data_IF_969817770648
#
_entry.id   IF_969817770648
#
_cell.length_a   1.000
_cell.length_b   1.000
_cell.length_c   1.000
_cell.angle_alpha   90.00
_cell.angle_beta   90.00
_cell.angle_gamma   90.00
#
_symmetry.space_group_name_H-M   'P 1'
#
loop_
_entity.id
_entity.type
_entity.pdbx_description
1 polymer ?
#
# COMPACT_ATOMS: atom_id res chain seq x y z
N UNK A 1 19.73 -2.69 16.59
CA UNK A 1 19.15 -4.54 15.89
C UNK A 1 18.43 -3.63 14.50
N UNK A 2 18.93 -4.96 13.56
CA UNK A 2 17.81 -4.49 12.08
C UNK A 2 16.76 -4.62 12.48
N UNK A 3 15.62 -3.56 11.66
CA UNK A 3 14.49 -4.63 11.63
C UNK A 3 13.89 -5.22 11.30
N UNK A 4 12.82 -6.33 11.09
CA UNK A 4 12.70 -7.10 10.42
C UNK A 4 12.23 -6.82 8.84
N UNK A 5 11.89 -5.10 8.51
CA UNK A 5 11.84 -5.26 7.24
C UNK A 5 13.34 -4.58 6.87
N UNK A 6 14.42 -4.42 7.48
CA UNK A 6 15.60 -4.50 7.08
C UNK A 6 16.20 -5.66 6.68
N UNK A 7 16.01 -6.72 7.45
CA UNK A 7 16.16 -8.09 7.42
C UNK A 7 15.65 -8.70 5.47
N UNK A 8 14.45 -8.49 5.89
CA UNK A 8 13.72 -8.60 4.55
C UNK A 8 14.40 -8.15 3.15
N UNK A 9 14.13 -7.11 3.49
CA UNK A 9 14.74 -6.20 2.28
C UNK A 9 16.46 -6.89 1.85
N UNK A 10 17.43 -6.63 2.68
CA UNK A 10 18.93 -7.71 2.55
C UNK A 10 18.60 -9.00 2.36
N UNK A 11 17.27 -9.67 2.63
CA UNK A 11 17.80 -11.09 1.83
C UNK A 11 17.17 -10.80 0.61
N UNK A 12 16.22 -10.22 0.57
CA UNK A 12 15.93 -10.07 -1.28
C UNK A 12 16.51 -9.72 -1.84
N UNK A 13 17.40 -8.59 -1.65
CA UNK A 13 18.37 -8.15 -2.59
C UNK A 13 19.73 -9.12 -2.72
N UNK A 14 19.54 -9.68 -1.46
CA UNK A 14 21.57 -10.97 -1.97
C UNK A 14 20.96 -12.27 -2.52
N UNK A 15 19.65 -12.62 -2.44
CA UNK A 15 18.61 -13.58 -2.81
C UNK A 15 17.95 -13.59 -3.83
N UNK A 16 18.08 -13.76 -4.85
CA UNK A 16 17.25 -13.57 -6.03
C UNK A 16 15.64 -15.09 -5.82
N UNK A 17 16.61 -16.04 -5.26
CA UNK A 17 15.42 -17.54 -5.06
C UNK A 17 15.19 -17.63 -3.39
N UNK A 18 15.04 -16.13 -2.50
CA UNK A 18 14.78 -15.81 -1.42
C UNK A 18 12.86 -16.35 -1.42
N UNK A 19 12.26 -16.32 -0.48
CA UNK A 19 10.96 -16.28 -0.53
C UNK A 19 10.38 -15.41 0.92
N UNK A 20 11.00 -14.60 0.97
CA UNK A 20 10.69 -13.59 1.57
C UNK A 20 9.58 -12.51 0.71
N UNK A 21 8.72 -11.92 1.50
CA UNK A 21 7.74 -11.62 1.06
C UNK A 21 7.17 -10.20 1.94
N UNK A 22 6.89 -8.96 1.80
CA UNK A 22 6.82 -7.79 2.27
C UNK A 22 5.38 -7.95 2.18
N UNK A 23 4.87 -7.59 3.72
CA UNK A 23 3.23 -7.35 3.67
C UNK A 23 3.27 -5.81 4.26
N UNK A 24 2.43 -5.38 3.66
CA UNK A 24 2.05 -3.78 4.44
C UNK A 24 0.28 -3.96 4.44
N UNK A 25 -0.17 -3.10 5.44
CA UNK A 25 -1.51 -2.73 5.51
C UNK A 25 -1.54 -1.16 5.60
N UNK A 26 -2.30 -1.16 4.63
CA UNK A 26 -2.51 0.90 4.21
C UNK A 26 -3.60 1.46 5.26
N UNK A 27 -3.42 2.40 6.13
CA UNK A 27 -4.51 2.75 6.46
C UNK A 27 -4.54 4.29 6.48
N UNK A 28 -4.08 4.89 5.03
CA UNK A 28 -3.97 5.90 5.35
C UNK A 28 -5.11 6.74 4.48
N UNK A 29 -6.61 6.20 4.52
CA UNK A 29 -7.57 6.44 3.56
C UNK A 29 -8.08 7.98 4.04
N UNK A 30 -7.95 8.26 5.33
CA UNK A 30 -8.36 9.09 5.87
C UNK A 30 -7.74 10.74 4.94
N UNK A 31 -6.87 10.64 4.34
CA UNK A 31 -6.32 11.32 3.53
C UNK A 31 -7.02 11.55 2.28
N UNK A 32 -7.45 10.27 1.74
CA UNK A 32 -8.63 10.71 0.41
C UNK A 32 -10.03 10.52 0.73
N UNK A 33 -10.70 10.41 1.31
CA UNK A 33 -11.96 9.92 1.67
C UNK A 33 -12.59 11.20 3.32
N UNK A 34 -11.81 11.15 4.07
CA UNK A 34 -12.04 12.27 5.15
C UNK A 34 -12.82 11.33 5.65
N UNK A 35 -14.32 11.36 5.95
CA UNK A 35 -15.25 10.79 7.27
C UNK A 35 -15.91 9.69 6.86
N UNK A 36 -16.06 9.13 5.83
CA UNK A 36 -16.35 7.75 4.93
C UNK A 36 -15.00 6.97 5.42
N UNK A 37 -13.63 7.22 5.61
CA UNK A 37 -12.13 6.45 5.62
C UNK A 37 -12.16 5.25 6.50
N UNK A 38 -13.08 5.29 7.62
CA UNK A 38 -12.75 4.26 8.59
C UNK A 38 -13.65 3.07 8.23
N UNK A 39 -14.58 3.39 7.05
CA UNK A 39 -15.28 2.08 6.58
C UNK A 39 -16.39 2.30 7.30
N UNK A 40 -17.30 1.11 7.18
CA UNK A 40 -18.43 0.94 7.41
C UNK A 40 -18.98 0.21 8.20
N UNK A 41 -19.70 -0.27 9.16
CA UNK A 41 -20.10 -1.06 10.50
C UNK A 41 -21.59 -0.93 10.34
N UNK A 42 -21.80 -2.34 10.85
CA UNK A 42 -23.44 -2.66 10.58
C UNK A 42 -24.01 -2.77 9.33
N UNK A 43 -25.18 -3.53 9.46
CA UNK A 43 -25.81 -4.10 8.28
C UNK A 43 -27.07 -3.27 8.12
N UNK A 44 -27.69 -2.59 6.75
CA UNK A 44 -29.07 -2.01 6.16
C UNK A 44 -28.73 -0.44 6.97
N UNK A 45 -30.10 -0.28 7.45
CA UNK A 45 -30.68 0.64 7.91
C UNK A 45 -29.61 1.07 9.04
N UNK A 46 -29.33 0.47 9.84
CA UNK A 46 -28.30 0.66 10.91
C UNK A 46 -26.33 0.86 10.33
N UNK A 47 -26.32 0.86 9.41
CA UNK A 47 -25.19 1.22 8.61
C UNK A 47 -24.48 2.30 9.37
N UNK A 48 -23.27 2.88 10.26
CA UNK A 48 -22.71 4.15 10.12
C UNK A 48 -21.58 4.06 9.63
N UNK A 49 -20.61 5.17 9.54
CA UNK A 49 -19.38 5.05 9.27
C UNK A 49 -18.61 4.73 11.03
N UNK A 50 -17.37 4.25 11.27
CA UNK A 50 -16.60 4.14 12.22
C UNK A 50 -16.50 5.66 12.38
N UNK A 51 -16.33 6.10 13.70
CA UNK A 51 -15.43 6.90 14.12
C UNK A 51 -13.78 6.81 14.03
N UNK A 52 -13.17 7.56 14.00
CA UNK A 52 -11.82 7.59 14.20
C UNK A 52 -10.83 6.81 15.46
N UNK A 53 -11.76 7.37 16.90
CA UNK A 53 -11.36 5.88 17.78
C UNK A 53 -11.25 4.40 17.28
N UNK A 54 -12.47 4.18 16.83
CA UNK A 54 -12.64 2.86 16.27
C UNK A 54 -11.66 2.45 15.35
N UNK A 55 -11.09 3.60 14.73
CA UNK A 55 -10.55 3.22 13.32
C UNK A 55 -8.76 2.50 13.94
N UNK A 56 -8.50 3.51 14.87
CA UNK A 56 -7.72 3.43 15.64
C UNK A 56 -7.16 2.44 16.53
N UNK A 57 -8.72 2.24 16.83
CA UNK A 57 -7.99 0.93 17.77
C UNK A 57 -7.57 -0.32 16.75
N UNK A 58 -8.50 -0.67 15.21
CA UNK A 58 -8.45 -1.51 14.52
C UNK A 58 -6.89 -1.37 14.43
N UNK A 59 -5.83 -0.56 14.06
CA UNK A 59 -5.02 -0.05 13.83
C UNK A 59 -3.80 -0.75 15.12
N UNK A 60 -4.41 -0.19 15.69
CA UNK A 60 -3.35 -1.17 17.41
C UNK A 60 -3.29 -2.51 17.49
N UNK A 61 -4.80 -2.90 17.18
CA UNK A 61 -4.66 -4.16 17.12
C UNK A 61 -3.97 -5.03 16.03
N UNK A 62 -3.62 -4.25 14.54
CA UNK A 62 -2.99 -4.83 13.88
C UNK A 62 -1.54 -4.85 14.29
N UNK A 63 -0.48 -3.69 14.74
CA UNK A 63 0.78 -3.49 15.10
C UNK A 63 0.79 -4.83 16.58
N UNK A 64 0.06 -4.95 17.59
CA UNK A 64 -0.35 -6.23 18.71
C UNK A 64 0.07 -7.35 18.09
N UNK A 65 -1.15 -7.34 16.50
CA UNK A 65 -0.66 -8.87 16.12
C UNK A 65 0.80 -9.11 15.52
N UNK A 66 1.50 -7.85 14.81
CA UNK A 66 2.75 -8.44 14.27
C UNK A 66 2.80 -8.83 13.22
N UNK A 67 1.75 -9.24 12.38
CA UNK A 67 1.89 -10.17 11.26
C UNK A 67 2.40 -9.22 10.08
N UNK A 68 2.25 -8.30 9.98
CA UNK A 68 2.35 -7.30 8.82
C UNK A 68 3.63 -6.76 9.18
N UNK A 69 4.36 -6.25 8.22
CA UNK A 69 6.10 -6.26 8.17
C UNK A 69 6.05 -4.18 8.16
N UNK A 70 5.12 -3.74 7.27
CA UNK A 70 4.59 -2.04 7.72
C UNK A 70 3.23 -2.04 7.84
N UNK A 71 3.43 -0.66 8.60
CA UNK A 71 1.94 -0.14 8.49
C UNK A 71 2.02 1.33 8.22
N UNK A 72 0.86 1.78 7.37
CA UNK A 72 1.29 3.15 6.57
C UNK A 72 0.07 3.69 6.89
N UNK A 73 0.22 4.96 7.36
CA UNK A 73 -0.76 5.64 8.06
C UNK A 73 -0.50 7.78 7.26
N UNK A 74 -1.88 8.16 7.94
CA UNK A 74 -1.71 9.58 7.31
C UNK A 74 -0.78 10.42 8.98
N UNK A 75 -0.07 10.93 8.18
CA UNK A 75 0.71 11.90 9.26
C UNK A 75 -0.05 12.39 10.88
N UNK A 76 -1.38 12.69 10.87
CA UNK A 76 -2.25 12.88 12.10
C UNK A 76 -2.23 11.68 12.59
N UNK A 77 -2.19 9.82 12.15
CA UNK A 77 -2.27 8.73 12.76
C UNK A 77 -1.08 8.25 13.40
N UNK A 78 -0.28 9.04 12.46
CA UNK A 78 1.37 9.10 12.74
C UNK A 78 1.87 9.18 14.27
N UNK A 79 1.19 10.84 14.39
CA UNK A 79 1.85 11.85 15.10
C UNK A 79 1.63 10.81 16.68
N UNK A 80 -0.10 10.35 16.90
CA UNK A 80 -0.94 9.82 17.44
C UNK A 80 -0.18 8.70 18.20
N UNK A 81 -0.37 7.71 17.07
CA UNK A 81 0.39 6.13 17.65
C UNK A 81 1.23 5.87 17.91
N UNK A 82 2.40 6.91 16.91
CA UNK A 82 3.97 6.33 16.93
C UNK A 82 4.17 7.44 18.16
N UNK A 83 4.38 8.46 18.36
CA UNK A 83 5.22 9.46 18.66
C UNK A 83 4.39 9.58 20.18
N UNK A 84 3.01 9.77 20.08
CA UNK A 84 2.40 10.04 21.51
C UNK A 84 2.10 8.69 22.16
N UNK A 85 1.65 7.58 21.20
CA UNK A 85 1.61 6.20 22.41
C UNK A 85 2.68 5.27 22.34
N UNK A 86 3.79 5.66 21.69
CA UNK A 86 4.84 4.33 21.26
C UNK A 86 4.42 3.46 20.80
N UNK A 87 3.67 3.42 20.20
CA UNK A 87 2.86 1.85 19.85
C UNK A 87 4.04 1.43 19.18
N UNK A 88 4.56 1.65 18.18
CA UNK A 88 5.99 0.80 17.55
C UNK A 88 7.37 0.41 17.80
N UNK A 89 7.64 0.80 19.53
CA UNK A 89 8.72 1.11 20.22
C UNK A 89 9.16 -0.55 19.94
N UNK A 90 8.46 -1.32 20.58
CA UNK A 90 8.80 -2.55 21.01
C UNK A 90 8.10 -3.16 20.09
N UNK A 91 7.59 -2.79 18.64
CA UNK A 91 6.90 -4.00 17.25
C UNK A 91 7.93 -4.01 16.61
N UNK A 92 7.94 -4.95 15.97
CA UNK A 92 8.86 -5.34 14.72
C UNK A 92 8.07 -4.99 13.26
N UNK A 93 6.70 -3.96 13.24
CA UNK A 93 6.16 -4.03 12.64
C UNK A 93 6.43 -2.34 11.96
N UNK A 94 7.08 -1.69 10.91
CA UNK A 94 8.19 -0.53 10.74
C UNK A 94 6.71 0.52 10.28
N UNK A 95 6.72 1.86 11.12
CA UNK A 95 5.60 2.11 10.85
C UNK A 95 5.97 3.68 9.49
N UNK A 96 5.12 3.54 8.41
CA UNK A 96 4.98 4.11 7.56
C UNK A 96 4.26 5.63 7.54
N UNK A 97 4.64 6.32 7.14
CA UNK A 97 3.70 7.91 6.46
C UNK A 97 3.53 8.16 5.57
N UNK A 98 2.21 8.40 5.24
CA UNK A 98 2.12 8.97 3.55
C UNK A 98 2.65 10.60 3.43
N UNK A 99 4.06 10.19 2.39
CA UNK A 99 4.35 11.47 2.28
C UNK A 99 4.15 12.42 1.29
N UNK A 100 3.51 12.17 0.36
CA UNK A 100 2.40 13.03 -0.65
C UNK A 100 1.23 12.50 -0.97
N UNK A 101 0.33 13.95 -1.48
CA UNK A 101 -0.61 13.10 -1.83
C UNK A 101 -0.75 12.96 -3.49
N UNK A 102 -1.84 12.47 -4.37
CA UNK A 102 -2.22 13.02 -6.04
C UNK A 102 -3.52 13.07 -5.88
N UNK A 103 -3.66 14.10 -6.75
CA UNK A 103 -5.38 14.47 -6.82
C UNK A 103 -6.29 13.66 -6.93
N UNK A 104 -5.80 12.59 -7.83
CA UNK A 104 -6.73 11.66 -8.30
C UNK A 104 -7.39 10.42 -7.02
N UNK A 105 -6.56 10.62 -6.36
CA UNK A 105 -7.18 9.63 -4.70
C UNK A 105 -7.62 10.61 -4.00
N UNK A 106 -7.83 12.03 -3.69
CA UNK A 106 -8.49 12.74 -3.05
C UNK A 106 -10.12 12.84 -3.35
N UNK A 107 -10.86 11.87 -2.85
CA UNK A 107 -12.05 11.57 -2.84
C UNK A 107 -13.34 11.90 -2.05
N UNK A 108 -13.50 13.40 -1.35
CA UNK A 108 -14.21 13.62 -0.99
C UNK A 108 -15.95 13.75 -1.43
N UNK A 109 -16.72 13.65 -0.71
CA UNK A 109 -18.07 13.16 -1.06
C UNK A 109 -18.91 14.24 -1.92
N UNK A 110 -18.69 13.90 -3.27
CA UNK A 110 -19.05 14.85 -3.97
C UNK A 110 -18.58 15.93 -5.10
N UNK A 111 -17.39 15.77 -4.67
CA UNK A 111 -15.76 16.01 -5.31
C UNK A 111 -15.63 15.49 -6.41
N UNK A 112 -14.84 15.92 -7.28
CA UNK A 112 -14.87 15.88 -8.86
C UNK A 112 -12.94 15.87 -8.79
N UNK A 113 -12.24 16.02 -7.72
CA UNK A 113 -10.75 16.12 -8.34
C UNK A 113 -10.44 14.66 -9.04
N UNK A 114 -10.72 13.71 -8.48
CA UNK A 114 -10.09 12.44 -9.85
C UNK A 114 -10.67 12.70 -11.47
N UNK A 115 -11.69 13.29 -11.67
CA UNK A 115 -12.05 13.39 -13.07
C UNK A 115 -11.27 14.58 -13.89
N UNK A 116 -10.12 14.87 -13.18
CA UNK A 116 -9.00 15.77 -13.78
C UNK A 116 -7.85 14.85 -13.76
N UNK A 117 -6.54 15.22 -15.07
CA UNK A 117 -5.61 14.87 -14.28
C UNK A 117 -4.83 15.28 -13.37
N UNK A 118 -3.98 14.07 -12.75
CA UNK A 118 -4.07 14.36 -11.54
C UNK A 118 -2.86 14.83 -11.22
N UNK A 119 -2.11 16.03 -10.06
CA UNK A 119 -1.55 16.62 -9.96
C UNK A 119 -0.94 15.79 -8.43
N UNK A 120 0.32 16.31 -8.45
CA UNK A 120 0.95 15.77 -7.04
C UNK A 120 0.63 17.11 -5.92
N UNK A 121 0.91 16.74 -4.82
CA UNK A 121 0.95 17.75 -3.76
C UNK A 121 1.22 17.18 -2.43
N UNK A 122 1.69 17.86 -1.57
CA UNK A 122 1.89 17.30 -0.03
C UNK A 122 1.18 17.90 1.01
N UNK A 123 0.68 17.58 1.83
CA UNK A 123 0.07 17.97 3.34
C UNK A 123 0.61 17.60 4.11
N UNK A 124 2.21 17.58 4.08
CA UNK A 124 2.82 17.07 5.49
C UNK A 124 4.05 17.45 5.31
N UNK A 125 4.97 17.57 5.98
CA UNK A 125 6.35 17.30 6.34
C UNK A 125 7.10 16.23 6.54
N UNK A 126 8.04 15.90 6.37
CA UNK A 126 9.13 14.70 6.61
C UNK A 126 9.47 14.65 8.01
N UNK A 127 9.41 15.77 8.84
CA UNK A 127 9.94 15.98 9.95
C UNK A 127 8.88 15.44 11.03
N UNK A 128 7.20 15.73 10.22
CA UNK A 128 6.47 15.23 11.30
C UNK A 128 6.29 13.66 11.25
N UNK A 129 6.12 12.97 10.58
CA UNK A 129 7.05 11.52 10.16
C UNK A 129 8.03 11.51 11.41
N UNK A 130 9.09 11.80 11.06
CA UNK A 130 10.26 11.72 11.89
C UNK A 130 10.49 12.15 13.45
N UNK A 131 9.23 13.06 13.66
CA UNK A 131 9.62 13.71 14.75
C UNK A 131 8.14 14.18 15.35
N UNK A 132 6.81 13.95 14.59
CA UNK A 132 5.71 14.22 15.20
C UNK A 132 5.24 15.60 15.13
N UNK A 133 6.37 16.57 14.81
CA UNK A 133 7.22 18.22 14.59
C UNK A 133 6.47 18.61 13.44
N UNK A 134 6.76 19.64 13.03
CA UNK A 134 7.56 20.43 12.21
C UNK A 134 8.99 20.54 12.31
N UNK A 135 9.25 20.96 13.59
CA UNK A 135 10.21 20.87 13.77
C UNK A 135 11.40 19.98 14.45
N UNK A 136 12.13 19.80 13.84
CA UNK A 136 13.02 18.89 14.64
C UNK A 136 13.72 18.85 16.02
N UNK A 137 13.47 18.34 17.24
CA UNK A 137 14.08 18.48 18.39
C UNK A 137 15.69 18.04 18.56
N UNK A 138 16.67 18.76 19.17
CA UNK A 138 17.60 19.28 19.51
C UNK A 138 18.45 17.82 19.51
N UNK A 139 18.06 16.73 20.35
CA UNK A 139 18.20 15.27 20.31
C UNK A 139 17.56 14.45 20.08
N UNK A 140 16.48 14.67 18.85
CA UNK A 140 15.55 13.54 18.74
C UNK A 140 15.62 12.69 17.34
N UNK A 141 15.96 11.51 17.28
CA UNK A 141 15.83 10.65 17.46
C UNK A 141 14.96 10.22 16.65
N UNK A 142 14.50 10.05 14.84
CA UNK A 142 13.44 9.73 13.72
C UNK A 142 13.02 8.52 14.30
N UNK A 143 11.64 8.68 14.55
CA UNK A 143 10.71 7.93 14.81
C UNK A 143 10.12 6.47 13.78
N UNK A 144 9.12 7.35 12.84
CA UNK A 144 8.73 7.06 11.38
C UNK A 144 10.17 7.52 10.53
N UNK A 145 10.60 6.52 9.84
CA UNK A 145 11.98 7.20 8.76
C UNK A 145 11.38 6.37 7.70
N UNK A 146 10.45 5.90 7.34
CA UNK A 146 10.02 5.34 5.53
C UNK A 146 8.67 6.24 5.63
N UNK A 147 8.50 6.56 4.28
CA UNK A 147 7.43 7.08 3.63
C UNK A 147 7.08 6.23 1.96
N UNK A 148 5.70 7.01 1.59
CA UNK A 148 5.33 6.57 0.43
C UNK A 148 5.04 8.01 0.07
N UNK A 149 5.47 7.62 -1.36
CA UNK A 149 5.51 8.41 -2.30
C UNK A 149 4.82 8.34 -3.79
N UNK A 150 4.01 8.94 -3.82
CA UNK A 150 2.67 8.47 -4.97
C UNK A 150 3.05 9.37 -5.95
N UNK A 151 2.92 8.97 -7.57
CA UNK A 151 3.13 9.76 -8.89
C UNK A 151 2.10 9.17 -9.59
N UNK A 152 1.02 9.56 -10.32
CA UNK A 152 -0.01 9.30 -11.62
C UNK A 152 0.53 9.95 -13.06
N UNK A 153 0.71 9.12 -13.76
CA UNK A 153 1.34 9.84 -14.89
C UNK A 153 -0.05 9.66 -16.33
N UNK A 154 -0.18 10.85 -17.01
CA UNK A 154 -1.73 10.83 -17.23
C UNK A 154 -1.66 11.30 -19.35
N UNK A 155 -0.12 10.94 -19.58
CA UNK A 155 0.71 11.07 -21.39
C UNK A 155 -0.06 12.50 -21.23
N UNK A 156 0.37 13.34 -20.03
CA UNK A 156 0.23 15.27 -20.73
C UNK A 156 1.60 15.36 -19.61
N UNK A 157 2.21 16.04 -21.15
CA UNK A 157 3.60 16.46 -20.66
C UNK A 157 3.62 17.57 -19.77
N UNK A 158 2.79 18.65 -19.40
CA UNK A 158 3.29 19.83 -18.65
C UNK A 158 2.83 19.01 -17.15
N UNK A 159 1.90 18.27 -17.09
CA UNK A 159 1.60 17.21 -15.60
C UNK A 159 2.57 16.59 -15.38
N UNK A 160 2.96 15.71 -16.28
CA UNK A 160 3.61 14.77 -16.18
C UNK A 160 4.95 14.95 -15.92
N UNK A 161 5.52 16.19 -16.29
CA UNK A 161 6.43 17.12 -16.03
C UNK A 161 6.19 17.73 -14.75
N UNK A 162 5.45 18.33 -14.13
CA UNK A 162 5.11 18.99 -12.89
C UNK A 162 5.21 17.90 -11.62
N UNK A 163 4.82 16.49 -11.90
CA UNK A 163 5.03 15.47 -11.12
C UNK A 163 6.23 14.96 -10.91
N UNK A 164 7.41 14.60 -12.31
CA UNK A 164 8.52 14.46 -11.87
C UNK A 164 9.35 15.45 -11.29
N UNK A 165 9.26 17.16 -11.50
CA UNK A 165 9.63 17.97 -10.75
C UNK A 165 9.46 17.50 -9.04
N UNK A 166 7.83 17.74 -8.66
CA UNK A 166 7.84 17.40 -7.49
C UNK A 166 8.56 16.20 -6.72
N UNK A 167 8.75 15.16 -7.46
CA UNK A 167 8.95 13.73 -7.13
C UNK A 167 11.02 14.34 -7.11
N UNK A 168 11.22 14.71 -7.91
CA UNK A 168 12.95 15.45 -7.84
C UNK A 168 13.21 16.18 -6.19
N UNK A 169 12.27 17.40 -6.24
CA UNK A 169 12.52 17.99 -4.79
C UNK A 169 12.24 16.92 -3.54
N UNK A 170 11.14 15.93 -3.59
CA UNK A 170 10.81 15.14 -2.55
C UNK A 170 12.13 14.41 -1.90
N UNK A 171 12.75 13.40 -3.34
CA UNK A 171 14.17 13.02 -2.96
C UNK A 171 15.08 13.86 -2.69
N UNK A 172 15.17 15.10 -2.84
CA UNK A 172 16.28 15.50 -2.61
C UNK A 172 16.03 16.42 -0.82
N UNK A 173 14.92 16.35 -0.77
CA UNK A 173 14.56 16.72 1.19
C UNK A 173 14.76 15.44 1.63
N UNK A 174 14.53 14.09 0.93
CA UNK A 174 14.39 12.67 1.95
C UNK A 174 16.11 12.19 2.13
N UNK A 175 16.81 12.34 0.80
CA UNK A 175 18.04 12.45 1.11
C UNK A 175 18.83 13.57 1.96
N UNK A 176 18.67 14.37 2.10
CA UNK A 176 18.83 15.66 3.46
C UNK A 176 18.68 14.98 4.56
N UNK A 177 17.08 14.46 4.93
CA UNK A 177 16.83 14.51 6.32
C UNK A 177 17.01 12.84 6.62
N UNK A 178 17.59 12.07 5.72
CA UNK A 178 18.18 10.53 5.87
C UNK A 178 16.78 10.14 5.56
N UNK A 179 15.59 10.03 4.96
CA UNK A 179 14.77 9.52 5.27
C UNK A 179 14.06 8.35 3.83
N UNK A 180 13.96 7.36 4.35
CA UNK A 180 13.83 6.29 3.70
C UNK A 180 12.30 6.45 2.88
N UNK A 181 12.14 5.98 1.47
CA UNK A 181 10.84 5.71 0.76
C UNK A 181 10.68 4.45 0.05
N UNK A 182 9.10 4.19 -0.07
CA UNK A 182 9.33 3.39 -0.84
C UNK A 182 7.84 4.30 -2.34
N UNK A 183 7.77 4.24 -3.89
CA UNK A 183 7.27 4.96 -4.57
C UNK A 183 6.23 4.21 -5.13
N UNK A 184 5.14 5.07 -5.04
CA UNK A 184 4.03 3.75 -5.72
C UNK A 184 3.53 4.85 -7.00
N UNK A 185 3.20 3.94 -7.96
CA UNK A 185 3.30 4.57 -9.13
C UNK A 185 1.64 4.03 -10.01
N UNK A 186 0.55 5.33 -10.08
CA UNK A 186 -0.56 5.18 -10.17
C UNK A 186 -1.05 4.74 -11.97
N UNK A 187 -1.66 4.22 -12.15
CA UNK A 187 -2.15 4.13 -14.06
C UNK A 187 -2.96 5.62 -14.05
N UNK A 188 -2.59 6.32 -15.11
CA UNK A 188 -3.82 7.50 -15.71
C UNK A 188 -4.83 7.21 -15.15
N UNK A 189 -5.26 8.57 -14.69
CA UNK A 189 -6.75 8.57 -14.02
C UNK A 189 -7.70 9.13 -14.96
N UNK A 190 -7.92 9.76 -15.92
CA UNK A 190 -8.48 10.02 -16.84
C UNK A 190 -8.00 9.21 -18.34
N UNK A 191 -8.34 9.61 -19.52
CA UNK A 191 -8.39 9.43 -20.58
C UNK A 191 -6.82 9.72 -20.96
N UNK A 192 -6.49 9.21 -21.02
CA UNK A 192 -4.77 9.60 -21.97
C UNK A 192 -4.18 9.25 -23.14
N UNK A 193 -5.15 9.05 -24.21
CA UNK A 193 -5.33 8.78 -25.65
C UNK A 193 -3.91 7.62 -25.80
N UNK A 194 -3.71 6.27 -25.11
CA UNK A 194 -3.40 4.96 -24.84
C UNK A 194 -4.63 3.88 -25.00
N UNK A 195 -4.07 3.01 -25.92
CA UNK A 195 -5.10 1.70 -26.05
C UNK A 195 -5.12 1.21 -24.61
N UNK A 196 -6.01 0.29 -24.36
CA UNK A 196 -5.89 0.12 -22.47
C UNK A 196 -5.13 -1.04 -21.83
N UNK A 197 -4.73 -1.98 -23.62
CA UNK A 197 -3.83 -3.35 -23.55
C UNK A 197 -2.68 -2.20 -23.38
N UNK A 198 -2.46 -1.43 -23.61
CA UNK A 198 -0.57 -0.71 -23.59
C UNK A 198 -0.52 0.23 -22.35
N UNK A 199 -1.82 0.31 -21.75
CA UNK A 199 -1.61 1.18 -20.26
C UNK A 199 -0.64 0.39 -19.57
N UNK A 200 -0.52 -0.74 -19.33
CA UNK A 200 0.52 -1.39 -18.29
C UNK A 200 2.02 -1.62 -18.62
N UNK A 201 2.45 -1.30 -19.71
CA UNK A 201 3.46 -0.65 -20.92
C UNK A 201 4.23 0.37 -20.71
N UNK A 202 3.10 1.19 -21.03
CA UNK A 202 3.05 3.04 -20.63
C UNK A 202 3.65 2.82 -19.46
N UNK A 203 2.90 2.34 -18.33
CA UNK A 203 3.18 2.61 -17.04
C UNK A 203 4.68 2.07 -16.27
N UNK A 204 5.00 0.66 -16.88
CA UNK A 204 6.18 0.49 -17.00
C UNK A 204 7.32 0.89 -17.35
N UNK A 205 7.34 1.61 -18.70
CA UNK A 205 8.47 2.71 -19.31
C UNK A 205 8.40 4.00 -18.46
N UNK A 206 7.46 4.79 -17.59
CA UNK A 206 7.66 5.91 -16.83
C UNK A 206 8.01 5.61 -15.77
N UNK A 207 7.76 4.39 -15.05
CA UNK A 207 8.59 3.82 -14.01
C UNK A 207 10.12 3.74 -14.35
N UNK A 208 10.74 3.18 -15.11
CA UNK A 208 12.08 2.81 -15.41
C UNK A 208 12.57 4.08 -16.29
N UNK A 209 11.87 4.81 -16.73
CA UNK A 209 12.63 6.53 -17.16
C UNK A 209 12.70 6.97 -15.84
N UNK A 210 11.57 7.16 -15.14
CA UNK A 210 11.93 7.89 -13.60
C UNK A 210 12.91 7.53 -12.79
N UNK A 211 13.08 5.90 -12.60
CA UNK A 211 14.01 5.69 -11.86
C UNK A 211 15.86 5.91 -12.94
N UNK A 212 15.57 5.90 -13.94
CA UNK A 212 16.61 5.98 -14.81
C UNK A 212 17.70 7.61 -14.17
N UNK A 213 16.48 8.50 -13.49
CA UNK A 213 17.13 9.75 -13.29
C UNK A 213 17.63 10.26 -11.70
N UNK A 214 17.09 8.81 -11.44
CA UNK A 214 17.77 8.63 -9.74
C UNK A 214 19.05 7.94 -9.51
N UNK A 215 20.43 8.70 -8.97
CA UNK A 215 21.02 7.60 -8.16
C UNK A 215 20.92 6.71 -7.29
N UNK A 216 21.51 5.50 -7.76
CA UNK A 216 21.23 4.32 -6.75
C UNK A 216 21.15 4.47 -4.87
N UNK A 217 21.92 5.29 -4.33
CA UNK A 217 21.49 5.73 -2.94
C UNK A 217 19.97 6.37 -2.68
N UNK A 218 19.59 6.52 -3.93
CA UNK A 218 18.41 7.61 -3.17
C UNK A 218 17.00 6.87 -4.02
N UNK A 219 17.24 6.12 -4.70
CA UNK A 219 16.15 4.86 -4.69
C UNK A 219 14.91 4.45 -3.98
N UNK A 220 13.86 4.09 -4.29
CA UNK A 220 12.86 3.81 -3.59
C UNK A 220 13.54 2.35 -3.02
N UNK A 221 12.92 1.98 -1.78
CA UNK A 221 13.52 0.82 -1.13
C UNK A 221 12.72 -0.40 -2.05
N UNK A 222 11.19 0.06 -2.53
CA UNK A 222 10.61 -0.83 -3.10
C UNK A 222 9.65 -0.10 -4.39
N UNK A 223 9.22 -0.83 -5.17
CA UNK A 223 7.94 0.24 -5.96
C UNK A 223 6.66 -0.49 -5.23
N UNK A 224 5.85 0.10 -5.70
CA UNK A 224 4.06 -0.10 -5.36
C UNK A 224 3.33 0.51 -6.78
N UNK A 225 2.79 -1.18 -7.48
CA UNK A 225 2.46 -0.69 -8.98
C UNK A 225 1.28 -1.11 -8.88
N UNK A 226 0.09 -0.63 -9.71
CA UNK A 226 -0.82 -2.01 -9.77
C UNK A 226 -0.94 -3.22 -10.34
N UNK A 227 -1.39 -4.45 -10.56
CA UNK A 227 -1.25 -5.05 -10.82
C UNK A 227 -1.55 -5.71 -12.33
N UNK A 228 -1.41 -5.37 -13.55
CA UNK A 228 -1.88 -5.63 -14.81
C UNK A 228 -1.87 -6.60 -15.64
N UNK A 229 -1.98 -7.94 -14.35
CA UNK A 229 -1.48 -9.60 -14.86
C UNK A 229 0.09 -9.53 -14.99
N UNK A 230 0.52 -10.87 -15.50
CA UNK A 230 1.37 -11.88 -15.42
C UNK A 230 2.83 -10.98 -16.07
N UNK A 231 2.27 -10.51 -17.47
CA UNK A 231 3.55 -10.54 -18.61
C UNK A 231 4.20 -8.83 -18.15
N UNK A 232 3.02 -7.83 -17.83
CA UNK A 232 3.47 -6.49 -17.22
C UNK A 232 4.29 -6.43 -16.44
N UNK A 233 4.30 -7.41 -14.89
CA UNK A 233 4.73 -7.74 -14.24
C UNK A 233 6.17 -8.17 -13.84
N UNK A 234 6.15 -9.54 -14.98
CA UNK A 234 7.50 -9.83 -15.35
C UNK A 234 8.15 -9.08 -15.90
N UNK A 235 7.91 -8.35 -17.43
CA UNK A 235 8.29 -7.12 -17.65
C UNK A 235 9.23 -6.22 -16.93
N UNK A 236 8.54 -5.54 -15.60
CA UNK A 236 9.07 -4.83 -14.85
C UNK A 236 10.07 -5.62 -14.10
N UNK A 237 9.43 -6.51 -13.71
CA UNK A 237 10.70 -7.38 -12.36
C UNK A 237 11.73 -7.35 -13.26
N UNK A 238 11.57 -8.25 -14.33
CA UNK A 238 12.71 -8.47 -15.38
C UNK A 238 13.95 -7.16 -15.89
N UNK A 239 13.51 -6.12 -15.89
CA UNK A 239 13.85 -4.54 -16.24
C UNK A 239 15.59 -4.41 -15.65
N UNK A 240 15.03 -4.40 -14.33
CA UNK A 240 16.19 -4.05 -13.49
C UNK A 240 15.33 -5.04 -12.17
N UNK A 241 16.38 -6.31 -12.04
CA UNK A 241 16.67 -7.61 -10.91
C UNK A 241 16.93 -6.58 -9.50
N UNK A 242 17.70 -5.41 -9.36
CA UNK A 242 17.96 -4.76 -7.77
C UNK A 242 16.65 -4.15 -7.43
N UNK A 243 15.65 -4.03 -8.26
CA UNK A 243 14.40 -3.37 -7.98
C UNK A 243 13.34 -3.91 -7.33
N UNK A 244 12.82 -4.12 -6.16
CA UNK A 244 12.14 -4.85 -5.59
C UNK A 244 10.55 -4.39 -6.14
N UNK A 245 9.95 -5.27 -6.75
CA UNK A 245 8.50 -4.64 -7.12
C UNK A 245 7.26 -5.47 -5.89
N UNK A 246 6.70 -3.89 -5.69
CA UNK A 246 5.55 -4.86 -4.76
C UNK A 246 3.69 -3.98 -5.66
N UNK A 247 2.84 -5.07 -4.60
CA UNK A 247 1.77 -4.64 -5.90
C UNK A 247 0.82 -3.66 -4.88
N UNK A 248 -0.29 -3.30 -5.32
CA UNK A 248 -1.50 -2.57 -4.95
C UNK A 248 -2.68 -3.88 -4.71
N UNK A 249 -2.81 -3.41 -3.52
CA UNK A 249 -4.07 -4.69 -3.14
C UNK A 249 -5.32 -4.78 -3.59
N UNK A 250 -5.96 -3.61 -3.65
CA UNK A 250 -7.27 -2.85 -4.97
C UNK A 250 -8.14 -3.60 -3.42
N UNK A 251 -9.72 -3.41 -4.10
CA UNK A 251 -10.51 -3.08 -2.90
C UNK A 251 -11.81 -3.96 -3.92
N UNK A 252 -11.74 -4.33 -4.63
CA UNK A 252 -13.13 -4.97 -5.42
C UNK A 252 -12.71 -7.00 -5.05
N UNK A 253 -13.73 -7.23 -5.88
CA UNK A 253 -14.12 -8.85 -5.78
C UNK A 253 -13.97 -9.46 -4.48
N UNK A 254 -13.77 -10.61 -4.18
CA UNK A 254 -14.42 -11.80 -3.42
C UNK A 254 -12.67 -11.65 -2.74
N UNK A 255 -13.24 -12.48 -1.50
CA UNK A 255 -11.63 -12.78 -0.93
C UNK A 255 -11.12 -13.50 -1.51
N UNK A 256 -11.20 -14.44 -2.16
CA UNK A 256 -10.98 -15.48 -3.80
C UNK A 256 -10.10 -14.40 -4.37
N UNK A 257 -10.21 -13.48 -4.89
CA UNK A 257 -9.57 -12.25 -5.68
C UNK A 257 -8.57 -11.71 -5.30
N UNK A 258 -8.21 -11.38 -4.10
CA UNK A 258 -7.99 -10.84 -3.02
C UNK A 258 -6.80 -11.65 -2.70
N UNK A 259 -6.83 -12.83 -2.60
CA UNK A 259 -5.84 -14.06 -1.94
C UNK A 259 -5.09 -14.23 -3.40
N UNK A 260 -5.85 -14.62 -4.19
CA UNK A 260 -5.36 -14.90 -5.84
C UNK A 260 -4.39 -13.93 -6.24
N UNK A 261 -5.36 -12.43 -6.05
CA UNK A 261 -3.78 -11.44 -6.70
C UNK A 261 -2.50 -11.59 -6.17
N UNK A 262 -2.90 -11.61 -4.44
CA UNK A 262 -1.31 -11.86 -3.90
C UNK A 262 -0.55 -13.08 -4.34
N UNK A 263 -0.91 -14.21 -4.48
CA UNK A 263 -0.80 -15.36 -5.02
C UNK A 263 -0.04 -15.18 -6.27
N UNK A 264 -0.67 -14.72 -7.40
CA UNK A 264 0.13 -14.25 -8.77
C UNK A 264 0.97 -13.09 -8.45
N UNK A 265 0.87 -12.51 -8.44
CA UNK A 265 2.00 -11.44 -7.70
C UNK A 265 3.10 -11.77 -7.10
N UNK A 266 2.99 -12.69 -6.29
CA UNK A 266 4.31 -13.36 -5.43
C UNK A 266 5.09 -13.97 -7.15
N UNK A 267 4.16 -15.32 -7.57
CA UNK A 267 4.70 -16.17 -8.46
C UNK A 267 5.11 -15.26 -9.77
N UNK A 268 4.87 -14.31 -10.05
CA UNK A 268 5.22 -13.70 -11.34
C UNK A 268 5.96 -12.18 -11.06
N UNK A 269 6.96 -12.72 -8.98
CA UNK A 269 8.01 -12.21 -9.52
C UNK A 269 7.93 -10.76 -8.44
N UNK A 270 6.81 -10.28 -7.62
CA UNK A 270 6.28 -9.10 -6.76
C UNK A 270 7.05 -9.80 -5.32
N UNK A 271 7.99 -9.10 -4.38
CA UNK A 271 7.81 -9.30 -3.39
C UNK A 271 7.78 -8.57 -2.33
N UNK A 272 7.02 -7.58 -2.39
CA UNK A 272 5.71 -7.11 -1.79
C UNK A 272 4.56 -6.62 -1.73
N UNK A 273 3.69 -6.81 -1.35
CA UNK A 273 2.34 -6.31 -1.12
C UNK A 273 1.64 -4.83 -0.34
N UNK A 274 0.74 -4.46 -0.59
CA UNK A 274 0.27 -3.44 -0.06
C UNK A 274 -1.20 -3.11 0.31
N UNK A 275 -2.04 -3.89 1.09
CA UNK A 275 -3.29 -3.87 1.00
C UNK A 275 -4.07 -3.13 1.83
N UNK A 276 -4.95 -1.96 1.96
CA UNK A 276 -5.64 -1.12 2.63
C UNK A 276 -6.77 -1.09 2.76
N UNK A 277 -7.73 -0.88 1.69
CA UNK A 277 -9.48 -1.23 2.25
C UNK A 277 -10.13 -2.80 1.78
N UNK A 278 -8.85 -3.49 1.56
CA UNK A 278 -9.38 -5.05 1.57
C UNK A 278 -9.69 -5.53 2.68
N UNK A 279 -8.19 -5.13 3.56
CA UNK A 279 -8.28 -5.54 5.52
C UNK A 279 -8.65 -4.87 6.26
N UNK A 280 -9.31 -3.58 6.15
CA UNK A 280 -9.94 -2.75 6.53
C UNK A 280 -11.15 -2.65 6.76
N UNK A 281 -11.84 -3.26 5.89
CA UNK A 281 -13.22 -3.39 5.33
C UNK A 281 -13.38 -5.10 5.55
N UNK A 282 -12.75 -5.89 5.73
CA UNK A 282 -12.99 -7.35 6.22
C UNK A 282 -13.27 -7.21 7.50
N UNK A 283 -14.13 -8.72 7.85
CA UNK A 283 -14.79 -8.98 8.89
C UNK A 283 -14.03 -8.83 10.03
N UNK A 284 -12.79 -9.71 9.57
CA UNK A 284 -11.81 -9.60 10.85
C UNK A 284 -10.31 -9.38 10.15
N UNK A 285 -10.25 -8.23 10.22
CA UNK A 285 -9.08 -7.61 9.63
C UNK A 285 -7.64 -8.71 10.20
N UNK A 286 -7.38 -9.22 11.11
CA UNK A 286 -6.78 -10.15 11.57
C UNK A 286 -6.55 -12.04 11.48
N UNK A 287 -7.82 -11.93 11.22
CA UNK A 287 -7.84 -13.08 10.47
C UNK A 287 -7.22 -13.18 9.21
N UNK A 288 -7.76 -11.85 8.60
CA UNK A 288 -7.36 -11.51 6.61
C UNK A 288 -5.73 -11.69 6.86
N UNK A 289 -5.11 -10.90 7.39
CA UNK A 289 -3.69 -10.51 7.38
C UNK A 289 -3.00 -12.18 7.96
N UNK A 290 -3.07 -12.75 8.71
CA UNK A 290 -2.68 -13.90 9.32
C UNK A 290 -2.94 -14.94 7.65
N UNK A 291 -4.04 -14.72 7.50
CA UNK A 291 -4.47 -15.67 6.06
C UNK A 291 -3.51 -15.14 4.68
N UNK A 292 -3.35 -14.07 4.58
CA UNK A 292 -2.30 -13.35 3.32
C UNK A 292 -0.67 -13.95 4.08
N UNK A 293 -0.72 -13.62 5.09
CA UNK A 293 1.13 -14.50 5.74
C UNK A 293 1.05 -15.82 5.08
N UNK A 294 0.45 -16.89 5.55
CA UNK A 294 0.17 -18.24 5.24
C UNK A 294 0.66 -18.28 3.76
N UNK A 295 -0.35 -18.00 3.09
CA UNK A 295 -0.50 -17.85 1.69
C UNK A 295 0.95 -17.05 0.96
N UNK A 296 1.52 -16.24 1.29
CA UNK A 296 2.59 -15.65 1.02
C UNK A 296 4.04 -16.47 1.34
N UNK A 297 3.63 -17.11 2.77
CA UNK A 297 4.99 -18.38 3.19
C UNK A 297 4.70 -19.55 2.66
N UNK A 298 3.55 -20.42 1.63
CA UNK A 298 3.45 -21.02 0.93
C UNK A 298 2.77 -22.10 1.55
N UNK A 299 2.21 -21.65 2.42
CA UNK A 299 1.20 -22.91 3.83
C UNK A 299 -0.05 -22.84 3.02
N UNK A 300 -0.55 -22.16 2.20
CA UNK A 300 -2.02 -21.58 1.74
C UNK A 300 -2.11 -21.80 0.32
N UNK A 301 -2.67 -22.62 0.07
CA UNK A 301 -3.11 -22.08 -1.87
C UNK A 301 -4.32 -20.87 -1.56
N UNK A 302 -4.63 -19.69 -2.45
CA UNK A 302 -6.09 -18.95 -2.36
C UNK A 302 -7.01 -19.45 -1.70
N UNK A 303 -7.86 -20.62 -2.47
CA UNK A 303 -8.79 -21.47 -2.05
C UNK A 303 -8.97 -21.49 -0.96
N UNK A 304 -8.00 -22.11 -0.50
CA UNK A 304 -7.63 -22.82 0.94
C UNK A 304 -7.47 -22.02 2.10
N UNK A 305 -7.23 -20.58 2.00
CA UNK A 305 -6.94 -19.47 2.44
C UNK A 305 -8.12 -18.96 2.61
N UNK A 306 -9.14 -18.86 1.41
CA UNK A 306 -10.52 -18.94 1.59
C UNK A 306 -11.61 -19.52 2.95
N UNK A 307 -11.32 -20.83 2.96
CA UNK A 307 -11.51 -21.74 3.57
C UNK A 307 -11.54 -21.93 4.78
N UNK A 308 -10.25 -21.16 5.17
CA UNK A 308 -9.88 -21.00 6.31
C UNK A 308 -9.94 -19.47 7.02
N UNK A 309 -9.66 -18.56 6.28
CA UNK A 309 -10.58 -17.48 6.55
C UNK A 309 -11.86 -17.46 7.26
N UNK A 310 -13.11 -18.48 6.39
CA UNK A 310 -14.26 -18.37 6.65
C UNK A 310 -14.16 -19.44 8.05
N UNK A 311 -13.66 -20.54 8.08
CA UNK A 311 -13.54 -21.29 9.56
C UNK A 311 -12.92 -20.52 10.72
N UNK A 312 -12.18 -19.33 10.80
CA UNK A 312 -11.91 -18.37 11.87
C UNK A 312 -13.26 -17.59 11.90
N UNK A 313 -13.63 -17.20 10.95
CA UNK A 313 -14.84 -15.96 10.91
C UNK A 313 -16.16 -16.82 11.73
N UNK A 314 -16.20 -18.33 11.47
CA UNK A 314 -17.12 -19.05 12.14
C UNK A 314 -17.04 -19.39 14.06
N UNK A 315 -15.63 -19.58 13.97
CA UNK A 315 -14.88 -19.97 15.39
C UNK A 315 -15.47 -18.48 16.36
N UNK A 316 -15.41 -17.74 15.81
CA UNK A 316 -15.58 -16.28 16.23
C UNK A 316 -16.98 -15.85 16.29
N UNK A 317 -17.71 -16.27 15.71
CA UNK A 317 -18.98 -16.06 15.75
C UNK A 317 -19.45 -14.87 14.83
N UNK A 318 -18.57 -14.59 13.98
CA UNK A 318 -18.60 -13.42 12.50
C UNK A 318 -19.38 -13.77 11.81
N UNK A 319 -20.36 -13.19 11.48
CA UNK A 319 -21.46 -13.15 10.02
C UNK A 319 -20.04 -13.10 9.05
N UNK A 320 -20.02 -13.67 7.86
CA UNK A 320 -19.12 -13.39 6.52
C UNK A 320 -20.08 -12.75 5.42
N UNK A 321 -19.71 -11.49 5.27
CA UNK A 321 -20.43 -10.72 4.06
C UNK A 321 -20.92 -11.02 3.20
N UNK A 322 -20.26 -12.52 2.73
CA UNK A 322 -20.59 -13.42 1.68
C UNK A 322 -20.44 -14.60 1.84
N UNK A 323 -21.56 -15.72 1.30
CA UNK A 323 -21.84 -17.02 1.48
C UNK A 323 -20.68 -17.60 1.08
N UNK A 324 -19.61 -19.23 1.74
CA UNK A 324 -18.38 -19.18 1.56
C UNK A 324 -18.17 -19.49 -0.17
N UNK A 325 -19.39 -20.44 -0.67
CA UNK A 325 -19.43 -20.41 -2.06
C UNK A 325 -19.21 -19.54 -2.83
N UNK A 326 -19.79 -18.25 -2.67
CA UNK A 326 -19.92 -16.95 -3.65
C UNK A 326 -18.37 -16.76 -3.39
N UNK A 327 -17.96 -16.50 -2.47
CA UNK A 327 -16.42 -15.90 -2.08
C UNK A 327 -15.61 -16.61 -2.30
N UNK A 328 -15.63 -18.38 -2.86
CA UNK A 328 -15.03 -18.66 -3.85
C UNK A 328 -14.93 -18.58 -4.99
N UNK A 329 -15.84 -18.02 -5.67
CA UNK A 329 -15.91 -17.55 -6.95
C UNK A 329 -15.10 -16.77 -7.44
N UNK A 330 -14.02 -16.11 -8.74
CA UNK A 330 -13.74 -14.59 -8.81
C UNK A 330 -14.89 -14.49 -9.24
N UNK A 331 -14.92 -12.61 -8.91
CA UNK A 331 -15.22 -11.37 -9.29
C UNK A 331 -15.12 -11.33 -10.84
N UNK A 332 -14.14 -11.87 -11.50
CA UNK A 332 -13.52 -11.22 -12.44
C UNK A 332 -13.18 -12.19 -13.35
N UNK A 333 -12.97 -12.19 -14.82
CA UNK A 333 -12.68 -13.36 -16.07
C UNK A 333 -11.10 -13.12 -15.91
N UNK A 334 -10.22 -12.28 -15.55
CA UNK A 334 -8.65 -12.11 -15.69
C UNK A 334 -8.71 -11.36 -14.42
N UNK A 335 -7.47 -11.81 -13.59
CA UNK A 335 -6.78 -11.18 -12.24
C UNK A 335 -6.01 -9.48 -12.67
N UNK A 336 -6.49 -8.78 -13.12
CA UNK A 336 -5.81 -7.40 -13.47
C UNK A 336 -6.32 -6.23 -12.28
N UNK A 337 -5.67 -5.22 -11.74
CA UNK A 337 -5.97 -4.10 -10.75
C UNK A 337 -7.08 -2.94 -11.58
N UNK A 338 -8.30 -3.38 -11.20
CA UNK A 338 -9.35 -2.45 -11.26
C UNK A 338 -9.55 -0.97 -10.40
N UNK A 339 -9.65 -0.07 -11.46
CA UNK A 339 -9.98 1.27 -10.53
C UNK A 339 -11.00 0.93 -9.43
#
# INVERSE_FOLDING_TARGET
MSSRLERKLKEIHSNSRCKEFILADARDADLCWGVPSPGLIGDGQASRFRTMPEFLEQIRDVVKQGVVDILLASASTMSLLAHREKLFAESEVTPAMRANDTSDVWCPRGGKYREYPSLPFASSYIEEAQYGSVLRPVNGEPVVNLGLYSITFNNRPEIDLEALLAFKEFRAEASRKNFQYFLEVFAPNVECGIAPEEIPFFVNDQICRTLAGVSIDNRPIFLKVPYFGARALEELVAYDPSTIVGIMGGSSGTTLDAFQLLSDAQKYGARAALYGRKIKDSEDPLAFISTMRSIVDGDLKPAEGVRSYHSELQRKKISAKRPLKDDLESAFSEMHYGR
#
